data_IF_609504832474
#
_entry.id   IF_609504832474
#
_cell.length_a   1.000
_cell.length_b   1.000
_cell.length_c   1.000
_cell.angle_alpha   90.00
_cell.angle_beta   90.00
_cell.angle_gamma   90.00
#
_symmetry.space_group_name_H-M   'P 1'
#
loop_
_entity.id
_entity.type
_entity.pdbx_description
1 polymer ?
#
# COMPACT_ATOMS: atom_id res chain seq x y z
N UNK A 1 -14.76 -6.43 -59.73
CA UNK A 1 -15.30 -5.28 -59.37
C UNK A 1 -13.98 -5.14 -58.58
N UNK A 2 -13.39 -3.57 -58.97
CA UNK A 2 -12.03 -3.41 -58.24
C UNK A 2 -12.51 -2.32 -57.19
N UNK A 3 -11.82 -2.45 -55.72
CA UNK A 3 -12.16 -2.00 -54.91
C UNK A 3 -11.63 -1.04 -55.17
N UNK A 4 -11.99 0.33 -54.86
CA UNK A 4 -11.56 2.05 -55.00
C UNK A 4 -10.74 1.77 -53.42
N UNK A 5 -9.60 2.58 -53.42
CA UNK A 5 -9.04 3.02 -52.11
C UNK A 5 -9.11 4.28 -51.55
N UNK A 6 -9.33 4.95 -51.08
CA UNK A 6 -9.39 6.37 -50.62
C UNK A 6 -8.80 7.02 -49.19
N UNK A 7 -8.25 7.74 -48.54
CA UNK A 7 -7.85 8.50 -48.08
C UNK A 7 -8.44 9.80 -47.71
N UNK A 8 -8.72 10.48 -46.60
CA UNK A 8 -9.40 11.75 -46.40
C UNK A 8 -7.74 12.54 -46.10
N UNK A 9 -7.62 13.47 -46.41
CA UNK A 9 -6.88 14.85 -46.43
C UNK A 9 -7.48 16.01 -45.99
N UNK A 10 -7.63 16.79 -44.68
CA UNK A 10 -8.22 17.87 -44.73
C UNK A 10 -9.52 17.93 -44.97
N UNK A 11 -10.21 16.90 -45.10
CA UNK A 11 -11.81 16.58 -44.71
C UNK A 11 -12.08 16.20 -46.42
N UNK A 12 -11.13 16.12 -47.53
CA UNK A 12 -11.34 15.82 -48.83
C UNK A 12 -11.27 14.24 -48.85
N UNK A 13 -12.35 13.72 -49.63
CA UNK A 13 -11.59 12.04 -49.79
C UNK A 13 -10.84 12.19 -51.54
N UNK A 14 -9.85 11.28 -51.17
CA UNK A 14 -8.80 11.60 -52.09
C UNK A 14 -8.93 10.15 -52.35
N UNK A 15 -8.85 9.41 -53.74
CA UNK A 15 -8.70 7.80 -53.80
C UNK A 15 -7.09 7.57 -54.20
N UNK A 16 -6.85 6.77 -53.77
CA UNK A 16 -4.94 6.11 -53.60
C UNK A 16 -4.97 4.68 -54.22
N UNK A 17 -3.93 4.30 -54.38
CA UNK A 17 -3.60 3.09 -54.39
C UNK A 17 -3.49 2.28 -53.55
N UNK A 18 -3.72 0.97 -53.57
CA UNK A 18 -4.01 -0.40 -52.54
C UNK A 18 -2.68 -0.29 -51.79
N UNK A 19 -1.25 0.37 -52.21
CA UNK A 19 -0.49 0.49 -51.27
C UNK A 19 -0.19 1.13 -51.16
N UNK A 20 -0.50 2.67 -51.35
CA UNK A 20 -0.78 3.86 -50.68
C UNK A 20 -1.39 3.61 -49.10
N UNK A 21 -2.77 2.85 -49.27
CA UNK A 21 -3.80 3.12 -48.04
C UNK A 21 -3.25 1.87 -47.19
N UNK A 22 -2.66 0.57 -47.86
CA UNK A 22 -1.96 -0.22 -46.58
C UNK A 22 -0.81 0.27 -46.11
N UNK A 23 -0.01 0.96 -46.47
CA UNK A 23 0.94 1.59 -45.59
C UNK A 23 0.32 2.80 -44.50
N UNK A 24 -0.60 3.46 -45.35
CA UNK A 24 -1.27 4.45 -44.13
C UNK A 24 -2.15 4.14 -42.92
N UNK A 25 -2.98 2.87 -43.17
CA UNK A 25 -3.29 2.29 -41.95
C UNK A 25 -2.33 1.71 -41.83
N UNK A 26 -1.03 1.17 -41.89
CA UNK A 26 -0.37 0.47 -41.24
C UNK A 26 0.07 1.07 -40.13
N UNK A 27 1.06 2.40 -40.46
CA UNK A 27 1.83 3.23 -39.70
C UNK A 27 0.57 3.79 -38.51
N UNK A 28 -1.01 4.52 -38.67
CA UNK A 28 -1.90 4.48 -38.05
C UNK A 28 -2.15 3.57 -36.87
N UNK A 29 -2.29 2.35 -37.54
CA UNK A 29 -2.63 1.20 -36.26
C UNK A 29 -1.03 1.09 -35.31
N UNK A 30 -0.26 1.04 -36.03
CA UNK A 30 1.15 1.51 -34.80
C UNK A 30 1.31 2.61 -34.10
N UNK A 31 0.90 3.56 -34.59
CA UNK A 31 0.67 4.63 -33.75
C UNK A 31 -0.39 4.26 -32.68
N UNK A 32 -1.20 3.94 -32.93
CA UNK A 32 -2.43 3.56 -32.15
C UNK A 32 -2.16 2.23 -31.09
N UNK A 33 -1.30 1.42 -31.73
CA UNK A 33 -0.42 0.52 -30.55
C UNK A 33 0.16 0.88 -29.51
N UNK A 34 1.41 1.38 -29.86
CA UNK A 34 1.90 2.37 -29.35
C UNK A 34 1.28 2.81 -28.26
N UNK A 35 0.07 3.99 -28.62
CA UNK A 35 -0.27 4.65 -27.46
C UNK A 35 -1.50 3.99 -26.16
N UNK A 36 -1.74 2.98 -26.70
CA UNK A 36 -2.20 1.71 -26.02
C UNK A 36 -1.45 0.98 -25.23
N UNK A 37 0.27 0.60 -25.28
CA UNK A 37 0.44 0.66 -24.86
C UNK A 37 1.59 1.26 -23.46
N UNK A 38 1.70 2.53 -24.18
CA UNK A 38 2.31 3.32 -23.24
C UNK A 38 1.28 4.51 -21.91
N UNK A 39 -0.29 3.97 -22.12
CA UNK A 39 -1.41 3.67 -21.23
C UNK A 39 -1.12 2.69 -20.54
N UNK A 40 -1.42 1.47 -20.60
CA UNK A 40 -0.72 0.10 -20.03
C UNK A 40 0.21 -0.10 -19.09
N UNK A 41 1.44 0.65 -19.55
CA UNK A 41 2.60 1.00 -18.58
C UNK A 41 2.44 2.22 -17.50
N UNK A 42 1.75 2.76 -17.83
CA UNK A 42 1.38 4.38 -17.14
C UNK A 42 2.62 5.15 -17.48
N UNK A 43 2.99 4.97 -18.82
CA UNK A 43 3.86 5.92 -19.76
C UNK A 43 3.06 7.04 -19.86
N UNK A 44 2.99 8.13 -18.85
CA UNK A 44 2.53 9.56 -19.02
C UNK A 44 3.19 10.37 -19.83
N UNK A 45 3.04 11.51 -20.12
CA UNK A 45 3.48 12.77 -20.68
C UNK A 45 3.95 13.43 -19.51
N UNK A 46 5.26 13.91 -19.10
CA UNK A 46 5.60 14.63 -18.01
C UNK A 46 4.59 16.13 -17.53
N UNK A 47 4.37 16.36 -18.95
CA UNK A 47 3.29 17.64 -19.09
C UNK A 47 1.88 17.30 -18.94
N UNK A 48 1.22 15.88 -18.01
CA UNK A 48 0.13 16.13 -17.94
C UNK A 48 -0.47 15.83 -16.47
N UNK A 49 0.37 16.33 -15.76
CA UNK A 49 1.00 16.13 -14.36
C UNK A 49 0.73 17.83 -13.84
N UNK A 50 0.77 18.73 -15.07
CA UNK A 50 0.83 20.10 -14.73
C UNK A 50 -0.51 20.44 -15.01
N UNK A 51 -0.96 20.71 -13.77
CA UNK A 51 -2.70 21.34 -13.86
C UNK A 51 -2.50 22.65 -13.94
N UNK A 52 -1.81 23.43 -12.73
CA UNK A 52 -2.08 24.77 -12.37
C UNK A 52 -0.44 25.21 -12.31
N UNK A 53 0.46 25.01 -12.95
CA UNK A 53 1.46 25.61 -13.28
C UNK A 53 2.77 24.98 -12.12
N UNK A 54 2.26 24.32 -10.92
CA UNK A 54 3.06 23.49 -9.85
C UNK A 54 3.30 22.17 -9.86
N UNK A 55 4.30 21.49 -10.67
CA UNK A 55 4.36 20.62 -10.61
C UNK A 55 4.29 19.42 -9.68
N UNK A 56 5.84 19.99 -8.96
CA UNK A 56 6.01 19.58 -7.36
C UNK A 56 4.82 18.89 -6.46
N UNK A 57 3.81 19.47 -6.45
CA UNK A 57 2.86 19.85 -5.22
C UNK A 57 1.94 18.91 -5.64
N UNK A 58 1.58 18.49 -7.28
CA UNK A 58 0.82 17.73 -7.86
C UNK A 58 1.17 16.23 -8.11
N UNK A 59 3.01 15.84 -6.96
CA UNK A 59 3.45 14.60 -7.39
C UNK A 59 3.17 13.90 -5.87
N UNK A 60 2.14 13.33 -5.09
CA UNK A 60 2.11 12.74 -4.09
C UNK A 60 3.37 11.95 -3.68
N UNK A 61 3.65 11.82 -2.79
CA UNK A 61 5.09 11.49 -2.33
C UNK A 61 4.25 9.63 -1.52
N UNK A 62 3.76 8.75 -2.47
CA UNK A 62 3.20 7.73 -1.74
C UNK A 62 4.49 6.65 -1.05
N UNK A 63 5.39 6.74 -0.86
CA UNK A 63 6.74 6.24 0.04
C UNK A 63 6.61 6.24 1.48
N UNK A 64 6.02 7.45 1.77
CA UNK A 64 5.67 7.95 3.87
C UNK A 64 3.99 8.14 3.70
N UNK A 65 3.20 7.61 4.29
CA UNK A 65 2.16 8.06 4.62
C UNK A 65 2.22 9.01 6.35
N UNK A 66 2.86 10.09 6.27
CA UNK A 66 2.85 10.86 7.18
C UNK A 66 1.62 10.79 8.38
N UNK A 67 0.55 10.59 7.92
CA UNK A 67 -0.67 10.28 8.61
C UNK A 67 -0.53 8.97 9.89
N UNK A 68 -0.22 7.74 9.08
CA UNK A 68 -0.54 6.22 9.75
C UNK A 68 0.87 6.24 10.12
N UNK A 69 2.03 7.00 9.60
CA UNK A 69 3.13 7.33 10.71
C UNK A 69 2.88 7.93 12.22
N UNK A 70 2.08 9.17 12.11
CA UNK A 70 1.96 9.65 13.33
C UNK A 70 0.55 9.49 14.16
N UNK A 71 -0.44 8.61 12.98
CA UNK A 71 -1.44 7.44 14.33
C UNK A 71 -0.54 6.41 14.74
N UNK A 72 0.10 5.63 14.30
CA UNK A 72 1.11 4.39 14.89
C UNK A 72 2.00 5.08 15.90
N UNK A 73 2.65 6.40 16.00
CA UNK A 73 3.19 6.85 16.88
C UNK A 73 2.49 6.98 18.41
N UNK A 74 1.13 7.34 18.27
CA UNK A 74 -0.08 7.41 19.20
C UNK A 74 -0.63 6.65 20.04
N UNK A 75 -0.47 5.39 18.40
CA UNK A 75 -1.11 4.01 19.22
C UNK A 75 0.33 3.56 20.28
N UNK A 76 1.86 3.53 19.79
CA UNK A 76 2.50 3.10 20.44
C UNK A 76 2.53 3.51 21.81
N UNK A 77 2.13 5.10 22.16
CA UNK A 77 2.54 5.82 22.72
C UNK A 77 1.31 5.35 23.81
N UNK A 78 0.24 4.85 23.57
CA UNK A 78 -1.07 4.33 24.55
C UNK A 78 -0.40 2.98 25.44
N UNK A 79 -0.47 2.06 24.25
CA UNK A 79 -0.05 0.95 24.77
C UNK A 79 1.15 1.16 25.65
N UNK A 80 2.28 2.17 25.71
CA UNK A 80 3.36 2.13 26.83
C UNK A 80 2.46 2.75 27.75
N UNK A 81 1.45 3.37 28.13
CA UNK A 81 0.91 4.08 29.23
C UNK A 81 0.13 3.05 29.21
N UNK A 82 -0.17 2.33 29.27
CA UNK A 82 -1.31 0.88 29.00
C UNK A 82 -0.10 -0.04 30.17
N UNK A 83 0.39 -0.48 29.49
CA UNK A 83 1.75 -1.33 30.17
C UNK A 83 2.40 -0.56 31.44
N UNK A 84 2.34 1.09 31.19
CA UNK A 84 3.50 1.42 32.73
C UNK A 84 2.53 1.30 33.56
N UNK A 85 0.77 1.20 33.45
CA UNK A 85 0.03 1.02 34.91
C UNK A 85 0.13 -0.87 35.00
N UNK A 86 0.57 -1.31 35.00
CA UNK A 86 0.47 -2.80 34.64
C UNK A 86 1.14 -3.13 36.43
N UNK A 87 1.34 -3.97 37.27
CA UNK A 87 2.15 -4.28 38.42
C UNK A 87 3.25 -5.05 37.71
N UNK A 88 4.73 -5.14 38.65
CA UNK A 88 5.98 -5.41 38.19
C UNK A 88 5.84 -6.85 37.75
N UNK A 89 5.10 -7.79 38.35
CA UNK A 89 5.18 -8.79 38.10
C UNK A 89 4.13 -9.55 36.32
N UNK A 90 3.12 -8.80 36.44
CA UNK A 90 2.36 -8.76 35.17
C UNK A 90 3.09 -7.92 33.80
N UNK A 91 3.97 -7.01 34.19
CA UNK A 91 5.10 -6.34 32.96
C UNK A 91 5.91 -7.41 32.90
N UNK A 92 6.75 -8.00 33.98
CA UNK A 92 8.15 -9.06 33.78
C UNK A 92 7.58 -10.11 32.65
N UNK A 93 6.09 -10.33 32.95
CA UNK A 93 5.18 -11.38 32.41
C UNK A 93 5.12 -11.35 30.79
N UNK A 94 4.75 -10.29 30.58
CA UNK A 94 4.58 -9.44 28.56
C UNK A 94 5.92 -9.24 28.80
N UNK A 95 6.91 -8.59 29.31
CA UNK A 95 8.02 -8.50 28.69
C UNK A 95 9.10 -9.69 27.71
N UNK A 96 8.68 -11.10 29.36
CA UNK A 96 9.46 -12.36 29.03
C UNK A 96 8.93 -13.23 27.29
N UNK A 97 7.13 -12.88 27.72
CA UNK A 97 6.91 -13.48 26.42
C UNK A 97 6.26 -12.82 25.21
N UNK A 98 6.37 -11.59 25.58
CA UNK A 98 5.82 -10.66 23.99
C UNK A 98 7.37 -9.78 23.37
N UNK A 99 8.05 -9.16 23.92
CA UNK A 99 9.07 -8.60 24.00
C UNK A 99 10.56 -9.32 24.00
N UNK A 100 11.20 -10.57 24.72
CA UNK A 100 12.11 -11.51 24.77
C UNK A 100 11.99 -12.82 23.91
N UNK A 101 10.43 -12.93 23.77
CA UNK A 101 9.77 -14.07 22.51
C UNK A 101 10.03 -15.36 23.87
N UNK A 102 10.45 -14.98 24.63
CA UNK A 102 10.12 -16.56 25.51
C UNK A 102 9.02 -17.43 25.30
N UNK A 103 9.11 -18.43 25.53
CA UNK A 103 8.03 -19.43 25.88
C UNK A 103 6.97 -19.34 26.76
N UNK A 104 5.76 -19.92 26.66
CA UNK A 104 5.28 -20.38 28.12
C UNK A 104 5.80 -21.54 29.20
N UNK A 105 6.48 -22.21 28.39
CA UNK A 105 7.31 -23.54 29.16
C UNK A 105 8.26 -22.71 29.95
N UNK A 106 9.35 -21.94 29.26
CA UNK A 106 10.37 -21.51 29.72
C UNK A 106 10.01 -20.33 30.90
N UNK A 107 8.93 -19.90 30.60
CA UNK A 107 8.56 -18.75 31.39
C UNK A 107 7.95 -19.32 32.87
N UNK A 108 6.99 -21.24 32.26
CA UNK A 108 6.74 -21.56 33.70
C UNK A 108 7.87 -22.10 34.66
N UNK A 109 9.20 -22.55 33.78
CA UNK A 109 10.10 -22.80 34.90
C UNK A 109 10.81 -22.09 35.44
N UNK A 110 11.02 -20.69 34.94
CA UNK A 110 11.40 -19.47 35.70
C UNK A 110 10.45 -19.27 36.89
N UNK A 111 9.19 -19.12 36.96
CA UNK A 111 8.43 -18.57 37.46
C UNK A 111 8.22 -20.28 38.55
N UNK A 112 8.67 -21.15 38.53
CA UNK A 112 8.08 -22.27 39.24
C UNK A 112 6.77 -22.59 38.92
N UNK A 113 5.99 -22.30 38.61
CA UNK A 113 4.23 -23.07 38.44
C UNK A 113 3.91 -23.51 37.18
N UNK A 114 2.95 -23.96 36.76
CA UNK A 114 2.67 -25.23 35.84
C UNK A 114 2.41 -23.89 34.37
N UNK A 115 2.22 -24.58 33.24
CA UNK A 115 1.90 -24.02 32.22
C UNK A 115 0.62 -23.61 31.98
N UNK A 116 -0.65 -24.51 32.13
CA UNK A 116 -1.70 -23.78 32.50
C UNK A 116 -1.84 -22.26 33.07
N UNK A 117 -0.75 -22.17 34.33
CA UNK A 117 -1.17 -21.11 35.25
C UNK A 117 -0.26 -19.67 34.63
N UNK A 118 0.68 -19.73 34.11
CA UNK A 118 1.16 -18.91 32.63
C UNK A 118 0.23 -18.35 32.09
N UNK A 119 -0.58 -19.49 31.59
CA UNK A 119 -1.71 -19.09 30.28
C UNK A 119 -3.08 -18.19 31.23
N UNK A 120 -3.63 -18.49 32.20
CA UNK A 120 -4.33 -17.98 32.44
C UNK A 120 -3.54 -16.26 33.19
N UNK A 121 -2.44 -16.43 33.82
CA UNK A 121 -2.08 -14.77 34.48
C UNK A 121 -1.88 -14.09 32.81
N UNK A 122 -1.31 -15.05 32.03
CA UNK A 122 -1.08 -13.34 30.02
C UNK A 122 -2.68 -13.51 29.98
N UNK A 123 -3.41 -14.30 30.24
CA UNK A 123 -4.59 -13.98 29.51
C UNK A 123 -5.55 -12.78 30.83
N UNK A 124 -5.18 -12.88 31.56
CA UNK A 124 -5.80 -11.95 32.39
C UNK A 124 -5.01 -10.63 32.30
N UNK A 125 -3.82 -10.16 32.24
CA UNK A 125 -2.94 -9.23 32.00
C UNK A 125 -3.47 -8.47 30.34
N UNK A 126 -3.57 -9.45 29.49
CA UNK A 126 -4.39 -9.03 28.06
C UNK A 126 -5.46 -8.25 28.07
N UNK A 127 -6.78 -8.91 28.76
CA UNK A 127 -7.84 -8.38 29.08
C UNK A 127 -7.91 -6.79 30.10
N UNK A 128 -7.07 -7.02 31.09
CA UNK A 128 -6.61 -5.78 31.72
C UNK A 128 -6.17 -4.81 30.17
N UNK A 129 -5.36 -4.97 29.85
CA UNK A 129 -4.78 -4.12 28.78
C UNK A 129 -5.71 -3.92 27.59
N UNK A 130 -6.48 -4.74 26.83
CA UNK A 130 -7.75 -4.36 26.00
C UNK A 130 -8.75 -3.54 27.11
N UNK A 131 -9.19 -3.66 28.22
CA UNK A 131 -9.77 -2.30 29.20
C UNK A 131 -9.21 -1.14 29.09
N UNK A 132 -8.01 -1.40 29.16
CA UNK A 132 -7.41 0.10 29.30
C UNK A 132 -7.30 0.78 28.00
N UNK A 133 -7.34 0.34 26.99
CA UNK A 133 -7.27 0.65 25.15
C UNK A 133 -8.65 0.65 24.57
N UNK A 134 -9.86 -0.04 25.38
CA UNK A 134 -11.14 0.13 24.70
C UNK A 134 -11.45 1.59 24.28
N UNK A 135 -11.31 2.60 25.14
CA UNK A 135 -11.46 3.79 24.15
C UNK A 135 -10.66 4.52 23.48
N UNK A 136 -9.37 4.08 23.16
CA UNK A 136 -8.31 4.64 22.28
C UNK A 136 -8.58 3.82 20.87
#
# INVERSE_FOLDING_TARGET
MDKEYYLFVEGKKIVVSKEVYLAYHSELNKEKYQIRRDRLNNCFFFCSYDHDGNFEENLEDLEFDVEKIIETKEMIEEVRRAISKLNPAERDLIESLFYKEETIREVAAKLNISHPAVIKRRNKVLEKLKEMLEDF
#
